data_IF_041985536663
#
_entry.id   IF_041985536663
#
_cell.length_a   1.000
_cell.length_b   1.000
_cell.length_c   1.000
_cell.angle_alpha   90.00
_cell.angle_beta   90.00
_cell.angle_gamma   90.00
#
_symmetry.space_group_name_H-M   'P 1'
#
loop_
_entity.id
_entity.type
_entity.pdbx_description
1 polymer ?
#
# COMPACT_ATOMS: atom_id res chain seq x y z
N UNK A 1 -31.04 -29.62 29.56
CA UNK A 1 -30.39 -30.46 28.36
C UNK A 1 -31.16 -30.23 27.45
N UNK A 2 -31.31 -29.57 25.97
CA UNK A 2 -31.90 -30.01 24.59
C UNK A 2 -30.80 -31.50 23.82
N UNK A 3 -31.51 -32.19 24.02
CA UNK A 3 -31.02 -33.60 23.42
C UNK A 3 -31.18 -33.38 22.04
N UNK A 4 -32.32 -32.55 21.34
CA UNK A 4 -32.59 -32.43 19.97
C UNK A 4 -32.65 -30.85 19.49
N UNK A 5 -34.26 -30.97 19.10
CA UNK A 5 -34.89 -29.01 18.80
C UNK A 5 -34.54 -28.68 19.47
N UNK A 6 -34.34 -27.25 19.74
CA UNK A 6 -34.68 -25.88 19.92
C UNK A 6 -35.16 -24.35 19.13
N UNK A 7 -36.73 -24.37 19.42
CA UNK A 7 -37.16 -23.09 18.94
C UNK A 7 -37.67 -22.01 19.85
N UNK A 8 -37.06 -20.97 19.53
CA UNK A 8 -37.40 -19.45 20.58
C UNK A 8 -38.19 -18.76 19.58
N UNK A 9 -39.42 -18.29 19.83
CA UNK A 9 -40.12 -17.23 18.79
C UNK A 9 -40.43 -16.23 19.81
N UNK A 10 -40.54 -15.20 19.49
CA UNK A 10 -40.40 -13.49 19.75
C UNK A 10 -41.34 -12.71 18.90
N UNK A 11 -42.77 -12.63 19.74
CA UNK A 11 -43.29 -11.85 18.57
C UNK A 11 -43.17 -10.32 18.69
N UNK A 12 -42.58 -10.05 19.84
CA UNK A 12 -42.20 -8.31 19.98
C UNK A 12 -41.38 -7.81 20.06
N UNK A 13 -40.44 -7.95 21.73
CA UNK A 13 -39.09 -7.53 21.86
C UNK A 13 -38.53 -8.64 22.49
N UNK A 14 -36.68 -8.58 21.97
CA UNK A 14 -36.25 -9.69 22.67
C UNK A 14 -35.01 -8.87 23.17
N UNK A 15 -34.39 -8.57 24.50
CA UNK A 15 -33.59 -7.89 25.25
C UNK A 15 -33.01 -9.11 25.98
N UNK A 16 -31.22 -9.04 25.77
CA UNK A 16 -30.50 -10.41 26.21
C UNK A 16 -29.27 -9.34 26.70
N UNK A 17 -28.73 -9.41 28.51
CA UNK A 17 -27.61 -8.20 28.87
C UNK A 17 -26.89 -9.83 29.38
N UNK A 18 -25.91 -9.80 29.11
CA UNK A 18 -24.50 -10.68 29.65
C UNK A 18 -23.70 -9.78 30.38
N UNK A 19 -24.10 -10.64 31.87
CA UNK A 19 -23.22 -9.46 32.53
C UNK A 19 -21.74 -9.82 32.69
N UNK A 20 -21.15 -11.20 32.44
CA UNK A 20 -19.62 -10.99 32.06
C UNK A 20 -19.35 -11.60 30.64
N UNK A 21 -19.14 -12.77 30.68
CA UNK A 21 -18.76 -13.34 28.96
C UNK A 21 -19.93 -14.18 28.59
N UNK A 22 -19.96 -13.99 27.03
CA UNK A 22 -20.53 -14.76 26.20
C UNK A 22 -19.86 -15.65 25.06
N UNK A 23 -19.58 -17.35 25.14
CA UNK A 23 -19.18 -17.34 24.18
C UNK A 23 -20.19 -18.46 23.85
N UNK A 24 -20.50 -18.17 21.91
CA UNK A 24 -20.81 -19.15 20.96
C UNK A 24 -19.99 -20.08 20.52
N UNK A 25 -20.75 -21.08 20.28
CA UNK A 25 -19.80 -22.07 19.36
C UNK A 25 -21.21 -22.75 18.21
N UNK A 26 -20.72 -23.06 16.89
CA UNK A 26 -21.69 -22.95 16.21
C UNK A 26 -20.76 -24.17 15.27
N UNK A 27 -21.15 -25.71 15.33
CA UNK A 27 -20.55 -26.68 14.68
C UNK A 27 -20.42 -27.05 13.24
N UNK A 28 -21.61 -26.11 12.41
CA UNK A 28 -21.83 -26.66 11.37
C UNK A 28 -21.92 -25.41 10.91
N UNK A 29 -23.33 -24.63 11.06
CA UNK A 29 -23.28 -23.31 10.05
C UNK A 29 -23.86 -22.78 10.95
N UNK A 30 -23.87 -21.05 10.87
CA UNK A 30 -24.34 -20.24 11.17
C UNK A 30 -25.15 -19.49 10.12
N UNK A 31 -26.82 -18.66 10.20
CA UNK A 31 -27.38 -17.97 9.28
C UNK A 31 -27.95 -16.72 10.16
N UNK A 32 -27.32 -15.65 10.03
CA UNK A 32 -27.98 -14.25 10.57
C UNK A 32 -28.76 -13.58 9.18
N UNK A 33 -30.33 -13.08 9.61
CA UNK A 33 -30.99 -12.19 8.71
C UNK A 33 -31.60 -11.27 9.73
N UNK A 34 -31.38 -10.14 9.32
CA UNK A 34 -31.75 -9.15 9.71
C UNK A 34 -33.12 -8.25 8.72
N UNK A 35 -34.00 -8.32 9.05
CA UNK A 35 -34.86 -7.62 8.15
C UNK A 35 -35.84 -8.49 7.29
N UNK A 36 -36.46 -8.19 6.45
CA UNK A 36 -37.16 -9.12 5.09
C UNK A 36 -37.29 -8.22 4.00
N UNK A 37 -37.00 -7.28 4.14
CA UNK A 37 -37.48 -6.35 3.07
C UNK A 37 -36.66 -4.68 3.19
N UNK A 38 -36.44 -4.20 2.17
CA UNK A 38 -35.84 -2.78 2.60
C UNK A 38 -36.82 -1.52 3.03
N UNK A 39 -37.39 -2.03 4.21
CA UNK A 39 -38.41 -1.04 5.22
C UNK A 39 -37.67 -0.29 6.41
N UNK A 40 -37.63 1.01 6.64
CA UNK A 40 -36.98 1.68 7.55
C UNK A 40 -37.70 0.76 8.88
N UNK A 41 -36.04 1.05 10.28
CA UNK A 41 -36.60 0.03 11.35
C UNK A 41 -35.74 -1.42 10.86
N UNK A 42 -34.84 -2.09 9.75
CA UNK A 42 -34.89 -2.82 9.68
C UNK A 42 -33.38 -2.73 10.20
N UNK A 43 -32.38 -2.07 11.20
CA UNK A 43 -30.89 -2.29 10.78
C UNK A 43 -29.97 -3.33 12.04
N UNK A 44 -29.11 -2.71 11.31
CA UNK A 44 -27.93 -3.77 12.09
C UNK A 44 -26.24 -2.61 12.36
N UNK A 45 -26.50 -2.94 14.09
CA UNK A 45 -25.33 -1.97 14.73
C UNK A 45 -24.62 -2.75 15.55
N UNK A 46 -23.36 -2.72 14.87
CA UNK A 46 -22.51 -3.33 16.10
C UNK A 46 -21.35 -2.19 16.24
N UNK A 47 -21.21 -2.67 18.10
CA UNK A 47 -20.29 -1.16 18.29
C UNK A 47 -19.33 -2.55 19.06
N UNK A 48 -18.34 -2.38 18.52
CA UNK A 48 -17.29 -2.72 19.43
C UNK A 48 -15.90 -1.47 20.23
N UNK A 49 -16.45 -1.45 21.50
CA UNK A 49 -15.12 -1.02 22.26
C UNK A 49 -13.84 -0.55 22.45
N UNK A 50 -13.10 -1.74 21.88
CA UNK A 50 -11.57 -2.17 21.94
C UNK A 50 -11.51 -2.83 20.44
N UNK A 51 -10.79 -4.35 20.65
CA UNK A 51 -10.54 -4.96 19.26
C UNK A 51 -11.25 -5.64 18.73
N UNK A 52 -11.66 -5.77 17.31
CA UNK A 52 -12.36 -6.83 16.81
C UNK A 52 -11.01 -7.35 15.73
N UNK A 53 -11.32 -8.71 15.57
CA UNK A 53 -10.30 -9.36 14.76
C UNK A 53 -11.23 -10.60 14.21
N UNK A 54 -11.13 -10.53 13.10
CA UNK A 54 -11.87 -11.73 11.96
C UNK A 54 -11.36 -12.44 11.27
N UNK A 55 -11.04 -13.76 11.29
CA UNK A 55 -10.60 -14.58 10.56
C UNK A 55 -11.45 -15.39 9.29
N UNK A 56 -11.05 -15.28 8.30
CA UNK A 56 -11.82 -15.96 7.32
C UNK A 56 -11.30 -16.88 6.70
N UNK A 57 -11.27 -18.56 7.07
CA UNK A 57 -10.72 -19.34 6.43
C UNK A 57 -10.53 -19.52 4.70
N UNK A 58 -11.70 -19.40 4.53
CA UNK A 58 -11.73 -19.29 2.82
C UNK A 58 -12.33 -18.30 1.89
N UNK A 59 -13.49 -18.28 1.41
CA UNK A 59 -13.69 -17.19 0.86
C UNK A 59 -14.76 -15.79 1.91
N UNK A 60 -14.37 -14.76 1.49
CA UNK A 60 -15.34 -13.60 2.01
C UNK A 60 -15.84 -12.75 0.76
N UNK A 61 -17.17 -12.78 0.55
CA UNK A 61 -18.18 -11.79 0.28
C UNK A 61 -18.50 -11.29 0.52
N UNK A 62 -18.78 -10.08 -0.21
CA UNK A 62 -19.29 -8.63 0.53
C UNK A 62 -20.13 -8.30 -0.29
N UNK A 63 -21.36 -7.87 -0.89
CA UNK A 63 -22.22 -7.29 -1.58
C UNK A 63 -23.11 -5.78 -1.27
N UNK A 64 -22.90 -4.64 -1.17
CA UNK A 64 -23.34 -4.10 -0.93
C UNK A 64 -24.16 -3.45 -2.27
N UNK A 65 -25.55 -3.29 -1.96
CA UNK A 65 -26.69 -2.67 -2.86
C UNK A 65 -26.77 -1.03 -3.25
N UNK A 66 -26.44 -0.53 -2.08
CA UNK A 66 -25.99 1.24 -2.16
C UNK A 66 -24.78 1.85 -2.08
N UNK A 67 -24.35 2.07 -0.84
CA UNK A 67 -23.40 3.21 -0.88
C UNK A 67 -22.34 2.02 0.67
N UNK A 68 -20.89 1.98 0.42
CA UNK A 68 -20.04 1.43 1.45
C UNK A 68 -19.14 2.83 1.86
N UNK A 69 -19.49 3.23 2.95
CA UNK A 69 -18.51 4.65 3.63
C UNK A 69 -17.27 3.84 4.53
N UNK A 70 -16.09 4.35 4.24
CA UNK A 70 -15.10 3.79 5.16
C UNK A 70 -14.42 4.87 6.29
N UNK A 71 -13.90 4.99 7.47
CA UNK A 71 -13.17 6.09 7.93
C UNK A 71 -11.99 5.44 8.50
N UNK A 72 -11.12 6.07 8.43
CA UNK A 72 -10.45 5.02 9.25
C UNK A 72 -8.91 5.94 9.64
N UNK A 73 -8.65 6.13 10.94
CA UNK A 73 -8.27 7.50 11.86
C UNK A 73 -6.75 7.56 11.96
N UNK A 74 -6.35 6.42 11.63
CA UNK A 74 -4.87 6.07 11.48
C UNK A 74 -4.62 5.50 10.03
N UNK A 75 -3.90 4.16 10.71
CA UNK A 75 -3.54 3.36 9.37
C UNK A 75 -4.43 2.77 8.78
N UNK A 76 -4.35 1.79 7.27
CA UNK A 76 -4.80 1.39 6.61
C UNK A 76 -3.65 0.49 5.51
N UNK A 77 -3.92 -0.81 6.36
CA UNK A 77 -2.65 -2.26 5.48
C UNK A 77 -3.54 -3.09 4.83
N UNK A 78 -3.00 -3.40 3.32
CA UNK A 78 -3.95 -4.67 2.58
C UNK A 78 -2.75 -4.97 2.04
N UNK A 79 -2.61 -6.62 2.73
CA UNK A 79 -1.41 -7.45 1.89
C UNK A 79 -1.90 -8.02 0.99
N UNK A 80 -1.94 -8.06 -0.64
CA UNK A 80 -2.58 -9.61 -1.69
C UNK A 80 -1.25 -9.63 -1.73
N UNK A 81 -1.87 -10.98 -1.79
CA UNK A 81 -0.75 -12.85 -2.19
C UNK A 81 -0.13 -12.98 -3.62
N UNK A 82 -1.90 -12.56 -4.42
CA UNK A 82 -1.70 -12.87 -5.94
C UNK A 82 -2.15 -11.53 -6.52
N UNK A 83 -3.36 -11.42 -7.32
CA UNK A 83 -3.74 -10.02 -7.83
C UNK A 83 -4.86 -9.31 -7.06
N UNK A 84 -4.83 -8.27 -7.52
CA UNK A 84 -5.66 -6.82 -7.26
C UNK A 84 -6.28 -6.50 -8.23
N UNK A 85 -7.64 -6.80 -8.77
CA UNK A 85 -8.39 -6.16 -9.75
C UNK A 85 -9.58 -4.92 -9.11
N UNK A 86 -9.29 -3.91 -9.81
CA UNK A 86 -10.29 -2.91 -9.05
C UNK A 86 -10.92 -2.14 -11.06
N UNK A 87 -12.49 -2.33 -10.94
CA UNK A 87 -12.73 -1.59 -11.87
C UNK A 87 -13.60 -0.81 -11.43
N UNK A 88 -14.10 1.18 -11.88
CA UNK A 88 -14.97 1.71 -11.45
C UNK A 88 -15.36 2.30 -12.41
N UNK A 89 -16.68 2.33 -12.53
CA UNK A 89 -17.79 2.69 -13.92
C UNK A 89 -17.72 4.35 -13.87
N UNK A 90 -17.88 4.66 -12.54
CA UNK A 90 -17.82 6.10 -12.60
C UNK A 90 -16.44 7.05 -12.26
N UNK A 91 -16.64 8.05 -12.07
CA UNK A 91 -15.28 8.73 -11.55
C UNK A 91 -14.71 8.12 -10.09
N UNK A 92 -13.30 8.05 -10.31
CA UNK A 92 -12.50 7.87 -9.41
C UNK A 92 -11.36 9.13 -8.80
N UNK A 93 -11.72 9.76 -7.57
CA UNK A 93 -10.55 10.37 -6.97
C UNK A 93 -10.12 10.16 -6.07
N UNK A 94 -8.60 10.60 -5.81
CA UNK A 94 -7.79 10.21 -5.20
C UNK A 94 -6.72 11.51 -4.78
N UNK A 95 -6.74 11.28 -3.77
CA UNK A 95 -6.05 12.73 -2.24
C UNK A 95 -5.08 12.00 -1.58
N UNK A 96 -3.78 12.69 -1.88
CA UNK A 96 -2.46 12.45 -0.84
C UNK A 96 -2.12 13.27 -0.68
N UNK A 97 -2.14 14.18 0.70
CA UNK A 97 -1.62 15.20 1.33
C UNK A 97 -0.26 14.68 1.87
N UNK A 98 0.38 13.78 1.89
CA UNK A 98 1.89 13.26 2.36
C UNK A 98 2.15 12.61 0.71
N UNK A 99 3.17 11.77 0.48
CA UNK A 99 4.21 11.11 -0.29
C UNK A 99 3.33 10.21 -0.95
N UNK A 100 2.95 10.18 -2.72
CA UNK A 100 2.19 9.34 -3.53
C UNK A 100 3.49 8.58 -4.01
N UNK A 101 3.86 7.26 -3.06
CA UNK A 101 4.87 6.00 -3.65
C UNK A 101 4.57 4.98 -4.77
N UNK A 102 4.99 4.71 -5.29
CA UNK A 102 4.69 3.64 -6.05
C UNK A 102 5.99 2.76 -6.32
N UNK A 103 6.01 1.40 -6.64
CA UNK A 103 7.15 0.56 -7.10
C UNK A 103 6.49 -0.18 -7.91
N UNK A 104 6.90 -0.50 -9.21
CA UNK A 104 6.52 -1.69 -10.45
C UNK A 104 7.66 -2.00 -10.36
N UNK A 105 7.73 -3.79 -10.05
CA UNK A 105 8.80 -4.01 -10.73
C UNK A 105 8.65 -5.01 -12.02
N UNK A 106 7.42 -4.57 -12.19
CA UNK A 106 7.06 -5.53 -13.47
C UNK A 106 7.03 -4.11 -14.99
N UNK A 107 5.47 -4.28 -15.93
CA UNK A 107 5.25 -3.76 -16.39
C UNK A 107 4.56 -2.73 -15.83
N UNK A 108 4.53 -0.74 -15.99
CA UNK A 108 3.35 -0.03 -16.05
C UNK A 108 2.52 0.37 -17.37
N UNK A 109 1.81 -0.17 -17.51
CA UNK A 109 0.71 0.71 -19.27
C UNK A 109 -0.34 1.19 -18.03
N UNK A 110 -0.61 2.54 -19.43
CA UNK A 110 -1.58 3.55 -18.97
C UNK A 110 -2.03 3.81 -20.19
N UNK A 111 -3.09 3.89 -20.47
CA UNK A 111 -3.95 4.29 -21.56
C UNK A 111 -4.70 5.24 -20.95
N UNK A 112 -5.02 6.27 -22.07
CA UNK A 112 -6.00 7.36 -21.33
C UNK A 112 -6.03 8.17 -22.84
N UNK A 113 -7.70 7.85 -22.78
CA UNK A 113 -8.76 8.08 -24.06
C UNK A 113 -9.09 9.16 -23.98
N UNK A 114 -9.07 10.13 -23.24
CA UNK A 114 -8.96 11.42 -22.97
C UNK A 114 -7.49 11.89 -22.71
N UNK A 115 -8.10 13.43 -22.50
CA UNK A 115 -6.06 14.29 -21.96
C UNK A 115 -5.74 13.94 -20.89
N UNK A 116 -4.56 13.54 -20.90
CA UNK A 116 -3.37 13.61 -19.63
C UNK A 116 -3.16 14.77 -19.47
N UNK A 117 -3.40 15.56 -18.09
CA UNK A 117 -2.91 16.43 -17.23
C UNK A 117 -1.81 16.50 -16.83
N UNK A 118 -0.92 16.58 -16.18
CA UNK A 118 0.47 16.59 -15.29
C UNK A 118 0.93 18.29 -15.13
N UNK A 119 0.59 18.52 -14.02
CA UNK A 119 1.34 19.77 -13.39
C UNK A 119 1.77 19.50 -11.95
N UNK A 120 3.39 19.78 -12.25
CA UNK A 120 4.57 19.79 -11.03
C UNK A 120 4.44 21.25 -10.78
N UNK A 121 4.86 21.46 -9.39
CA UNK A 121 5.33 22.67 -8.80
C UNK A 121 7.04 22.22 -8.44
N UNK A 122 7.53 21.42 -8.32
CA UNK A 122 8.85 21.27 -8.14
C UNK A 122 9.58 20.32 -9.61
N UNK A 123 10.51 19.28 -9.28
CA UNK A 123 10.75 19.27 -10.39
C UNK A 123 10.37 17.68 -10.95
N UNK A 124 10.23 17.71 -12.32
CA UNK A 124 10.07 16.65 -13.43
C UNK A 124 11.58 15.99 -13.71
N UNK A 125 11.69 14.41 -13.15
CA UNK A 125 12.80 13.99 -13.87
C UNK A 125 11.73 12.65 -14.69
N UNK A 126 12.86 12.03 -15.31
CA UNK A 126 12.80 10.74 -16.42
C UNK A 126 13.72 10.49 -16.54
N UNK A 127 14.15 8.88 -16.03
CA UNK A 127 15.50 8.21 -16.10
C UNK A 127 15.10 6.79 -16.73
N UNK A 128 15.71 6.63 -17.83
CA UNK A 128 15.09 5.30 -18.67
C UNK A 128 16.73 5.28 -18.81
N UNK A 129 16.55 3.71 -18.82
CA UNK A 129 18.09 2.81 -19.04
C UNK A 129 18.15 2.46 -20.82
N UNK A 130 16.95 2.51 -21.41
CA UNK A 130 16.99 2.64 -22.78
C UNK A 130 16.14 3.16 -23.40
N UNK A 131 15.71 3.51 -24.85
CA UNK A 131 15.03 4.68 -25.30
C UNK A 131 13.97 5.20 -24.43
N UNK A 132 13.71 6.57 -24.96
CA UNK A 132 12.63 7.63 -24.71
C UNK A 132 11.76 7.81 -26.30
N UNK A 133 10.68 7.17 -26.79
CA UNK A 133 9.95 7.66 -27.79
C UNK A 133 8.91 8.41 -27.42
N UNK A 134 8.43 9.55 -28.10
CA UNK A 134 7.77 10.63 -27.62
C UNK A 134 7.17 10.53 -29.11
N UNK A 135 5.91 10.05 -29.30
CA UNK A 135 4.93 10.11 -30.72
C UNK A 135 3.89 11.24 -30.70
N UNK A 136 3.84 12.49 -31.53
CA UNK A 136 2.73 13.05 -31.69
C UNK A 136 2.66 13.09 -33.56
N UNK A 137 1.06 12.96 -33.46
CA UNK A 137 0.25 13.18 -34.91
C UNK A 137 0.80 14.33 -35.19
N UNK A 138 0.76 15.60 -34.24
CA UNK A 138 0.43 16.90 -34.66
C UNK A 138 1.43 17.65 -33.76
N UNK A 139 1.99 17.45 -32.82
CA UNK A 139 3.31 18.51 -32.43
C UNK A 139 3.53 17.79 -31.48
N UNK A 140 5.05 18.78 -30.80
CA UNK A 140 5.22 18.15 -29.87
C UNK A 140 6.28 20.02 -29.71
N UNK A 141 6.43 19.97 -28.17
CA UNK A 141 6.84 21.58 -28.04
C UNK A 141 7.64 21.84 -26.75
N UNK A 142 8.36 22.23 -26.49
CA UNK A 142 9.14 21.89 -25.69
C UNK A 142 9.62 23.76 -25.24
N UNK A 143 9.27 24.39 -24.28
CA UNK A 143 9.53 25.52 -24.02
C UNK A 143 10.22 26.14 -22.81
N UNK A 144 10.93 26.60 -22.43
CA UNK A 144 11.58 27.67 -21.27
C UNK A 144 11.61 29.09 -21.34
N UNK A 145 10.90 29.67 -20.75
CA UNK A 145 10.90 31.25 -20.78
C UNK A 145 10.55 31.72 -22.05
N UNK A 146 11.34 32.56 -22.35
CA UNK A 146 11.35 32.83 -24.28
C UNK A 146 12.13 32.00 -25.38
N UNK A 147 12.63 31.01 -24.79
CA UNK A 147 13.18 29.82 -26.36
C UNK A 147 11.92 28.19 -25.96
N UNK A 148 12.40 27.91 -27.30
CA UNK A 148 11.58 26.62 -27.41
C UNK A 148 12.22 25.82 -28.93
N UNK A 149 11.88 24.77 -28.51
CA UNK A 149 11.87 23.86 -29.84
C UNK A 149 10.44 23.38 -30.10
N UNK A 150 10.18 23.01 -31.45
CA UNK A 150 8.58 22.56 -31.59
C UNK A 150 8.85 21.65 -32.84
N UNK A 151 8.63 20.46 -32.85
CA UNK A 151 8.48 19.69 -33.80
C UNK A 151 7.18 19.36 -34.38
N UNK A 152 7.24 19.36 -35.63
CA UNK A 152 6.10 19.49 -36.54
C UNK A 152 5.66 18.83 -37.89
N UNK A 153 4.58 18.49 -38.79
CA UNK A 153 4.97 17.97 -39.83
C UNK A 153 5.41 18.15 -40.96
N UNK A 154 5.78 20.12 -40.82
CA UNK A 154 6.87 20.90 -41.64
C UNK A 154 8.27 21.00 -41.37
N UNK A 155 8.67 20.21 -40.35
CA UNK A 155 9.92 20.25 -39.93
C UNK A 155 9.85 20.24 -38.31
N UNK A 156 11.26 20.82 -37.68
CA UNK A 156 11.55 21.29 -36.64
C UNK A 156 12.08 23.28 -36.38
N UNK A 157 11.44 23.69 -35.37
CA UNK A 157 11.58 24.86 -34.99
C UNK A 157 12.19 25.09 -33.76
N UNK A 158 13.50 25.76 -34.05
CA UNK A 158 14.30 25.90 -32.51
C UNK A 158 14.48 27.21 -32.83
N UNK A 159 13.80 28.28 -31.49
CA UNK A 159 14.04 29.54 -31.52
C UNK A 159 14.77 29.87 -30.09
N UNK A 160 15.55 31.16 -29.76
CA UNK A 160 16.17 31.42 -28.83
C UNK A 160 16.90 32.79 -28.69
N UNK A 161 17.54 33.13 -27.92
CA UNK A 161 18.10 34.84 -27.96
C UNK A 161 19.65 34.31 -28.00
N UNK A 162 20.58 33.11 -28.07
CA UNK A 162 21.65 31.85 -28.18
C UNK A 162 21.13 30.28 -28.18
N UNK A 163 21.65 29.65 -29.02
CA UNK A 163 21.43 28.58 -29.64
C UNK A 163 23.01 28.22 -29.32
N UNK A 164 23.67 27.06 -28.55
CA UNK A 164 24.71 26.84 -28.71
C UNK A 164 24.47 24.99 -29.42
N UNK A 165 24.96 25.14 -30.62
CA UNK A 165 25.70 23.93 -31.24
C UNK A 165 27.12 23.34 -31.01
N UNK A 166 26.49 21.88 -30.45
CA UNK A 166 27.87 21.45 -30.15
C UNK A 166 28.95 22.04 -29.28
N UNK A 167 28.40 22.83 -28.96
CA UNK A 167 29.43 23.55 -27.48
C UNK A 167 28.86 24.33 -26.75
N UNK A 168 28.91 24.06 -25.22
CA UNK A 168 28.63 24.90 -23.82
C UNK A 168 27.54 23.87 -23.64
N UNK A 169 27.32 24.22 -22.15
CA UNK A 169 26.11 23.83 -21.18
C UNK A 169 26.91 22.53 -19.97
N UNK A 170 25.61 22.39 -19.32
CA UNK A 170 26.19 21.17 -17.97
C UNK A 170 25.03 20.67 -18.34
N UNK A 171 24.54 19.10 -18.18
CA UNK A 171 23.36 18.38 -18.42
C UNK A 171 22.73 18.90 -16.93
N UNK A 172 21.13 18.82 -16.44
CA UNK A 172 20.46 18.71 -15.59
C UNK A 172 20.63 17.07 -14.96
N UNK A 173 20.42 16.87 -13.81
CA UNK A 173 19.99 15.71 -13.03
C UNK A 173 18.54 15.55 -12.84
N UNK A 174 18.12 14.09 -13.84
CA UNK A 174 16.88 13.76 -13.06
C UNK A 174 16.09 14.01 -11.22
N UNK A 175 15.23 14.34 -10.78
CA UNK A 175 15.02 13.74 -9.35
C UNK A 175 14.94 12.20 -8.96
N UNK A 176 15.83 11.80 -7.76
CA UNK A 176 15.74 10.18 -7.95
C UNK A 176 13.98 10.21 -7.49
N UNK A 177 13.81 8.49 -7.43
CA UNK A 177 12.66 8.00 -6.79
C UNK A 177 12.97 7.59 -5.12
N UNK A 178 11.54 7.16 -4.80
CA UNK A 178 11.06 6.90 -3.35
C UNK A 178 11.17 5.30 -3.23
N UNK A 179 11.27 4.79 -1.94
CA UNK A 179 10.86 3.24 -2.14
C UNK A 179 10.08 3.47 -1.08
N UNK A 180 8.57 2.30 -1.25
CA UNK A 180 7.80 1.90 -0.58
C UNK A 180 8.09 0.82 0.78
N UNK A 181 7.45 1.10 1.68
CA UNK A 181 7.93 0.00 2.97
C UNK A 181 6.60 -1.25 2.13
N UNK A 182 7.11 -2.35 2.42
CA UNK A 182 6.20 -3.77 2.47
C UNK A 182 5.77 -4.13 3.34
N UNK A 183 4.26 -4.27 3.41
CA UNK A 183 3.96 -4.65 4.57
C UNK A 183 4.16 -6.69 4.50
N UNK A 184 4.51 -7.15 5.67
CA UNK A 184 4.10 -8.42 5.27
C UNK A 184 2.68 -8.90 5.70
N UNK A 185 2.70 -10.47 5.47
CA UNK A 185 1.09 -11.00 6.05
C UNK A 185 1.10 -11.24 6.99
N UNK A 186 -0.28 -10.96 7.68
CA UNK A 186 -0.44 -11.23 8.92
C UNK A 186 -0.25 -13.06 9.10
N UNK A 187 0.36 -13.26 10.48
CA UNK A 187 0.30 -15.03 10.65
C UNK A 187 -1.14 -15.32 11.52
N UNK A 188 -1.09 -16.98 10.68
CA UNK A 188 -2.63 -17.41 11.55
C UNK A 188 -1.72 -17.94 12.91
N UNK A 189 -2.15 -17.19 14.07
CA UNK A 189 -2.38 -17.94 14.95
C UNK A 189 -3.20 -19.25 15.15
N UNK A 190 -2.85 -20.26 15.43
CA UNK A 190 -3.58 -21.68 15.28
C UNK A 190 -3.00 -21.90 16.57
N UNK A 191 -4.57 -21.50 17.40
CA UNK A 191 -4.73 -21.80 18.83
C UNK A 191 -5.96 -22.90 18.81
N UNK A 192 -6.10 -24.08 18.14
CA UNK A 192 -6.70 -25.00 18.70
C UNK A 192 -6.53 -25.62 20.16
N UNK A 193 -7.54 -25.64 20.68
CA UNK A 193 -7.71 -26.18 22.33
C UNK A 193 -7.76 -27.73 21.98
N UNK A 194 -6.47 -28.45 22.64
CA UNK A 194 -7.10 -29.87 22.73
C UNK A 194 -7.22 -29.83 24.45
N UNK A 195 -7.95 -30.23 25.01
CA UNK A 195 -8.29 -30.62 26.48
C UNK A 195 -7.64 -31.92 27.01
N UNK A 196 -6.55 -31.99 27.41
CA UNK A 196 -6.49 -33.33 28.11
C UNK A 196 -5.56 -32.91 29.84
N UNK A 197 -6.49 -33.01 30.52
CA UNK A 197 -6.05 -32.86 32.25
C UNK A 197 -5.72 -33.94 32.43
N UNK A 198 -4.11 -33.59 33.13
CA UNK A 198 -3.53 -35.14 34.11
C UNK A 198 -2.38 -34.62 34.97
N UNK A 199 -2.38 -33.29 36.14
CA UNK A 199 -1.65 -33.44 37.10
C UNK A 199 -0.29 -33.45 37.48
N UNK A 200 0.13 -32.27 37.90
CA UNK A 200 1.43 -32.22 38.95
C UNK A 200 3.06 -31.95 38.35
N UNK A 201 3.91 -31.50 39.12
CA UNK A 201 4.21 -30.77 39.82
C UNK A 201 5.30 -29.87 40.06
N UNK A 202 5.53 -28.64 40.58
CA UNK A 202 6.91 -27.68 40.59
C UNK A 202 7.38 -27.20 39.62
N UNK A 203 7.83 -26.05 39.35
CA UNK A 203 9.10 -24.98 39.99
C UNK A 203 8.65 -23.94 39.61
N UNK A 204 8.55 -22.76 40.42
CA UNK A 204 8.64 -21.16 40.40
C UNK A 204 9.72 -21.25 40.13
N UNK A 205 10.00 -20.62 39.22
CA UNK A 205 10.80 -18.87 39.14
C UNK A 205 11.13 -17.89 38.19
N UNK A 206 10.00 -16.84 39.23
CA UNK A 206 10.05 -15.63 38.36
C UNK A 206 11.34 -14.90 37.96
N UNK A 207 11.56 -14.19 36.78
CA UNK A 207 11.89 -12.86 36.76
C UNK A 207 12.01 -12.16 35.09
N UNK A 208 11.55 -11.62 35.35
CA UNK A 208 11.50 -9.97 34.38
C UNK A 208 11.41 -9.13 35.31
N UNK A 209 12.01 -8.01 34.42
CA UNK A 209 11.76 -7.13 33.24
C UNK A 209 13.39 -6.36 33.33
N UNK A 210 13.52 -5.65 31.89
CA UNK A 210 13.98 -4.46 31.33
C UNK A 210 15.12 -4.28 29.97
N UNK A 211 15.21 -3.73 29.08
CA UNK A 211 14.94 -2.24 28.57
C UNK A 211 15.95 -1.72 28.73
N UNK A 212 16.06 -1.02 27.19
CA UNK A 212 17.02 -0.13 26.84
C UNK A 212 18.46 0.55 27.58
N UNK A 213 19.54 0.75 26.62
CA UNK A 213 20.41 2.03 26.46
C UNK A 213 21.12 2.45 25.03
N UNK A 214 20.45 2.60 24.36
CA UNK A 214 20.61 4.47 23.95
C UNK A 214 22.33 4.22 23.40
N UNK A 215 22.46 5.25 22.51
CA UNK A 215 23.73 5.71 21.71
C UNK A 215 25.04 6.42 22.47
N UNK A 216 25.91 6.08 21.66
CA UNK A 216 27.61 6.96 22.08
C UNK A 216 28.93 6.24 21.36
N UNK A 217 29.16 7.04 20.31
CA UNK A 217 29.55 8.32 20.02
C UNK A 217 30.09 8.12 18.70
N UNK A 218 29.69 8.82 17.48
CA UNK A 218 30.91 9.68 17.00
C UNK A 218 31.92 10.98 17.21
N UNK A 219 33.06 10.49 16.57
CA UNK A 219 34.13 11.50 16.62
C UNK A 219 35.47 10.84 17.10
N UNK A 220 36.34 10.49 16.21
CA UNK A 220 36.76 11.29 15.02
C UNK A 220 38.15 11.69 15.40
N UNK A 221 39.40 11.16 14.49
CA UNK A 221 41.00 11.64 14.80
C UNK A 221 41.83 11.13 14.11
N UNK A 222 42.35 11.54 13.44
CA UNK A 222 43.57 11.70 12.30
C UNK A 222 44.83 10.36 12.60
N UNK A 223 45.60 9.82 11.73
CA UNK A 223 46.76 8.90 11.55
C UNK A 223 47.08 8.49 10.12
N UNK A 224 47.38 9.08 9.75
CA UNK A 224 48.30 8.38 8.46
C UNK A 224 49.62 7.68 8.40
N UNK A 225 50.06 7.09 7.75
CA UNK A 225 50.93 5.91 7.00
C UNK A 225 50.55 5.16 5.46
N UNK A 226 50.99 6.10 4.59
CA UNK A 226 50.91 5.71 3.28
C UNK A 226 51.43 4.07 2.71
N UNK A 227 51.53 3.40 2.15
CA UNK A 227 52.37 2.60 1.12
C UNK A 227 51.54 1.83 -0.06
N UNK A 228 51.33 2.60 -1.30
CA UNK A 228 51.37 1.69 -2.45
C UNK A 228 51.27 0.46 -2.78
N UNK A 229 51.07 0.52 -4.63
CA UNK A 229 50.97 -0.01 -5.36
C UNK A 229 49.92 -0.89 -5.81
N UNK A 230 48.99 -1.08 -6.96
CA UNK A 230 49.92 -0.89 -8.97
C UNK A 230 48.99 -0.96 -9.85
N UNK A 231 48.63 -0.04 -10.75
CA UNK A 231 47.84 -0.10 -11.73
C UNK A 231 48.47 -1.01 -13.06
N UNK A 232 47.78 -2.48 -13.14
CA UNK A 232 48.27 -2.65 -14.37
C UNK A 232 47.18 -2.95 -15.35
N UNK A 233 47.55 -1.68 -16.44
CA UNK A 233 46.60 -1.87 -17.78
C UNK A 233 47.69 -2.80 -18.26
N UNK A 234 47.12 -3.82 -19.61
CA UNK A 234 47.31 -4.44 -20.61
C UNK A 234 46.32 -4.47 -21.69
N UNK A 235 46.37 -3.35 -22.46
CA UNK A 235 46.15 -3.73 -23.97
C UNK A 235 47.15 -4.88 -24.83
N UNK A 236 47.20 -5.51 -25.43
CA UNK A 236 46.76 -5.46 -27.22
C UNK A 236 46.49 -6.98 -27.63
N UNK A 237 45.57 -6.80 -28.80
CA UNK A 237 45.43 -6.91 -30.40
C UNK A 237 45.46 -8.76 -30.27
N UNK A 238 44.29 -8.65 -30.96
CA UNK A 238 44.57 -8.96 -32.74
C UNK A 238 43.17 -8.34 -33.25
#
# INVERSE_FOLDING_TARGET
EVLNNRTTDVKMDHTETIGNNQKITVGLGQTVTVGKENAGGHDQSITVAHDRSITVRNDQTLKVKNDRMVSISHDDGLYVANDRKVTVEGKQEHTTTGDHISLVKGSHSLEVKGDLARKVSGALGIKVEDDIVLESSSRISLKVGGSFVVIHPGGVDIMGPKINLNSGGRPGAPVGTMQPSLLKSLSDEDSGSEDSGGANESDQTTTEPELNHMFGSIKGIDGIQSKELVFRRFTEEE
#
